data_IF_112268413122
#
_entry.id   IF_112268413122
#
_cell.length_a   1.000
_cell.length_b   1.000
_cell.length_c   1.000
_cell.angle_alpha   90.00
_cell.angle_beta   90.00
_cell.angle_gamma   90.00
#
_symmetry.space_group_name_H-M   'P 1'
#
loop_
_entity.id
_entity.type
_entity.pdbx_description
1 polymer ?
#
# COMPACT_ATOMS: atom_id res chain seq x y z
N UNK A 1 -28.53 -31.79 9.01
CA UNK A 1 -27.03 -32.11 9.89
C UNK A 1 -25.94 -30.70 9.49
N UNK A 2 -26.36 -29.67 9.29
CA UNK A 2 -25.32 -28.87 8.61
C UNK A 2 -24.08 -28.04 9.80
N UNK A 3 -24.19 -28.51 10.34
CA UNK A 3 -23.75 -27.67 11.84
C UNK A 3 -21.78 -28.10 12.01
N UNK A 4 -21.22 -29.04 10.74
CA UNK A 4 -19.83 -29.72 11.11
C UNK A 4 -18.80 -27.70 10.70
N UNK A 5 -19.04 -27.39 9.31
CA UNK A 5 -18.38 -26.68 8.94
C UNK A 5 -17.68 -25.78 9.48
N UNK A 6 -18.91 -24.93 10.15
CA UNK A 6 -18.72 -23.55 11.09
C UNK A 6 -17.78 -24.05 12.64
N UNK A 7 -17.97 -25.43 12.82
CA UNK A 7 -17.37 -25.73 14.02
C UNK A 7 -16.07 -26.33 14.30
N UNK A 8 -15.64 -26.46 12.80
CA UNK A 8 -14.10 -26.68 12.14
C UNK A 8 -13.46 -25.09 12.28
N UNK A 9 -14.25 -24.26 11.65
CA UNK A 9 -13.88 -22.76 11.56
C UNK A 9 -13.54 -22.17 12.67
N UNK A 10 -14.67 -22.33 13.67
CA UNK A 10 -14.41 -22.11 15.29
C UNK A 10 -12.69 -22.91 16.50
N UNK A 11 -12.49 -24.04 15.46
CA UNK A 11 -11.61 -24.87 16.46
C UNK A 11 -10.35 -24.26 15.59
N UNK A 12 -10.42 -23.71 14.57
CA UNK A 12 -8.73 -23.48 14.10
C UNK A 12 -9.04 -22.02 14.26
N UNK A 13 -9.68 -21.09 14.42
CA UNK A 13 -9.51 -20.11 15.35
C UNK A 13 -8.80 -19.58 16.40
N UNK A 14 -9.52 -20.98 17.22
CA UNK A 14 -8.62 -20.62 18.50
C UNK A 14 -7.44 -21.33 18.58
N UNK A 15 -6.82 -22.46 17.81
CA UNK A 15 -5.84 -22.97 17.32
C UNK A 15 -4.24 -21.53 16.91
N UNK A 16 -5.27 -20.71 16.35
CA UNK A 16 -4.15 -19.61 15.57
C UNK A 16 -3.35 -19.31 16.77
N UNK A 17 -1.92 -18.54 16.21
CA UNK A 17 -1.42 -17.68 16.65
C UNK A 17 -1.84 -16.42 16.54
N UNK A 18 -1.17 -15.95 17.35
CA UNK A 18 -1.97 -14.10 17.08
C UNK A 18 -1.36 -13.77 15.88
N UNK A 19 -0.38 -13.86 15.32
CA UNK A 19 0.44 -13.95 13.60
C UNK A 19 -0.65 -14.23 12.74
N UNK A 20 -1.11 -15.39 13.15
CA UNK A 20 -2.07 -15.79 11.86
C UNK A 20 -3.90 -15.28 12.09
N UNK A 21 -3.95 -15.87 13.07
CA UNK A 21 -5.36 -14.57 13.66
C UNK A 21 -5.17 -13.05 12.73
N UNK A 22 -4.55 -12.45 12.91
CA UNK A 22 -4.44 -10.67 12.49
C UNK A 22 -3.95 -11.06 10.85
N UNK A 23 -3.19 -11.62 11.12
CA UNK A 23 -3.12 -12.35 9.34
C UNK A 23 -4.56 -12.45 8.61
N UNK A 24 -5.22 -13.30 8.77
CA UNK A 24 -6.76 -13.69 8.85
C UNK A 24 -7.60 -12.70 8.66
N UNK A 25 -7.55 -11.93 10.15
CA UNK A 25 -8.41 -10.79 10.02
C UNK A 25 -8.43 -9.76 8.82
N UNK A 26 -6.95 -9.59 9.06
CA UNK A 26 -6.50 -8.52 7.79
C UNK A 26 -7.54 -8.66 6.24
N UNK A 27 -7.29 -9.65 6.38
CA UNK A 27 -7.84 -10.23 4.90
C UNK A 27 -9.23 -10.21 4.70
N UNK A 28 -9.71 -10.19 6.06
CA UNK A 28 -11.25 -9.78 5.90
C UNK A 28 -11.38 -8.46 5.92
N UNK A 29 -12.35 -7.90 5.44
CA UNK A 29 -13.41 -6.35 5.54
C UNK A 29 -13.61 -6.36 7.30
N UNK A 30 -13.61 -7.42 8.34
CA UNK A 30 -14.15 -6.83 9.43
C UNK A 30 -12.76 -6.15 9.93
N UNK A 31 -12.99 -5.07 10.10
CA UNK A 31 -12.31 -4.34 10.74
C UNK A 31 -12.04 -3.80 12.51
N UNK A 32 -13.17 -4.27 12.90
CA UNK A 32 -13.83 -4.88 14.56
C UNK A 32 -13.23 -6.30 15.00
N UNK A 33 -12.90 -6.78 13.77
CA UNK A 33 -12.18 -8.07 14.37
C UNK A 33 -10.94 -7.91 14.23
N UNK A 34 -10.32 -7.45 13.51
CA UNK A 34 -8.67 -6.48 13.31
C UNK A 34 -8.59 -4.98 14.94
N UNK A 35 -9.56 -4.88 15.47
CA UNK A 35 -9.58 -3.42 16.35
C UNK A 35 -9.23 -4.40 17.58
N UNK A 36 -9.96 -5.74 17.66
CA UNK A 36 -10.50 -6.53 18.60
C UNK A 36 -9.13 -7.42 19.36
N UNK A 37 -8.52 -8.02 18.11
CA UNK A 37 -7.14 -8.64 18.13
C UNK A 37 -5.94 -7.80 18.27
N UNK A 38 -5.83 -6.40 17.74
CA UNK A 38 -4.69 -5.76 18.46
C UNK A 38 -5.24 -5.34 20.03
N UNK A 39 -6.27 -4.49 20.51
CA UNK A 39 -6.47 -4.90 21.80
C UNK A 39 -6.18 -5.79 22.47
N UNK A 40 -6.45 -7.14 22.36
CA UNK A 40 -6.25 -8.67 22.95
C UNK A 40 -4.69 -8.41 22.95
N UNK A 41 -3.70 -8.60 22.04
CA UNK A 41 -2.78 -8.34 22.02
C UNK A 41 -1.46 -7.32 22.82
N UNK A 42 -2.37 -6.33 22.90
CA UNK A 42 -1.47 -4.91 23.48
C UNK A 42 -0.50 -5.49 24.21
N UNK A 43 -0.86 -6.29 25.48
CA UNK A 43 -0.17 -6.41 26.26
C UNK A 43 0.63 -7.63 26.34
N UNK A 44 1.24 -7.67 25.09
CA UNK A 44 2.22 -8.88 24.73
C UNK A 44 3.29 -8.94 24.57
N UNK A 45 3.66 -7.37 24.66
CA UNK A 45 5.18 -7.03 24.54
C UNK A 45 6.06 -7.46 23.09
N UNK A 46 5.39 -7.19 22.22
CA UNK A 46 6.99 -6.27 21.17
C UNK A 46 6.31 -5.76 19.58
N UNK A 47 6.34 -4.71 18.90
CA UNK A 47 5.64 -4.64 18.00
C UNK A 47 6.12 -5.12 17.02
N UNK A 48 5.38 -6.36 16.29
CA UNK A 48 5.50 -7.71 15.84
C UNK A 48 5.82 -7.68 14.32
N UNK A 49 6.83 -8.12 13.71
CA UNK A 49 6.66 -8.47 12.35
C UNK A 49 5.28 -9.16 11.83
N UNK A 50 3.82 -9.41 11.89
CA UNK A 50 3.42 -9.97 11.79
C UNK A 50 2.50 -8.75 11.68
N UNK A 51 1.98 -7.36 12.04
CA UNK A 51 1.40 -6.39 12.01
C UNK A 51 1.85 -5.96 10.49
N UNK A 52 2.97 -6.10 9.89
CA UNK A 52 3.59 -5.76 8.78
C UNK A 52 3.02 -6.48 7.54
N UNK A 53 2.96 -7.86 8.01
CA UNK A 53 2.31 -9.18 7.21
C UNK A 53 1.01 -8.69 6.92
N UNK A 54 -0.01 -8.42 7.81
CA UNK A 54 -1.19 -7.81 8.13
C UNK A 54 -1.33 -6.86 7.34
N UNK A 55 -0.70 -5.59 7.53
CA UNK A 55 -1.17 -4.11 6.83
C UNK A 55 -0.76 -4.53 5.00
N UNK A 56 0.36 -5.47 4.79
CA UNK A 56 0.32 -5.87 3.42
C UNK A 56 -0.78 -6.47 2.66
N UNK A 57 -1.26 -7.69 3.48
CA UNK A 57 -2.46 -8.64 3.08
C UNK A 57 -3.22 -7.81 3.16
N UNK A 58 -4.45 -6.53 3.92
CA UNK A 58 -5.46 -6.13 3.47
C UNK A 58 -4.95 -5.47 2.63
N UNK A 59 -3.78 -4.56 2.27
CA UNK A 59 -3.62 -3.78 1.07
C UNK A 59 -3.94 -4.53 -0.20
N UNK A 60 -3.51 -5.52 0.05
CA UNK A 60 -3.70 -6.30 -1.52
C UNK A 60 -4.96 -7.32 -1.70
N UNK A 61 -5.56 -7.15 -0.69
CA UNK A 61 -6.99 -7.46 -1.17
C UNK A 61 -8.22 -6.44 -1.12
N UNK A 62 -7.46 -5.22 -1.01
CA UNK A 62 -8.63 -4.03 -1.01
C UNK A 62 -9.51 -3.50 0.14
N UNK A 63 -8.88 -4.40 2.06
CA UNK A 63 -9.36 -4.30 2.62
C UNK A 63 -9.35 -2.96 3.68
N UNK A 64 -9.63 -1.90 3.27
CA UNK A 64 -10.02 -0.69 3.50
C UNK A 64 -9.81 -0.42 5.08
N UNK A 65 -10.64 -1.42 5.65
CA UNK A 65 -11.27 -0.95 7.07
C UNK A 65 -9.74 -1.52 7.86
N UNK A 66 -9.85 -2.99 7.80
CA UNK A 66 -8.68 -3.24 8.23
C UNK A 66 -7.00 -2.50 7.60
N UNK A 67 -7.07 -2.25 6.93
CA UNK A 67 -6.01 -1.11 6.10
C UNK A 67 -5.96 -0.36 7.61
N UNK A 68 -6.60 0.70 7.29
CA UNK A 68 -6.74 1.91 7.85
C UNK A 68 -6.32 1.70 9.68
N UNK A 69 -7.03 0.63 10.06
CA UNK A 69 -7.11 0.15 11.46
C UNK A 69 -5.74 -0.61 11.56
N UNK A 70 -4.80 -1.18 11.04
CA UNK A 70 -3.95 -1.57 10.81
C UNK A 70 -2.19 0.20 10.61
N UNK A 71 -2.83 0.58 10.00
CA UNK A 71 -1.97 1.62 9.90
C UNK A 71 -1.70 2.64 11.01
N UNK A 72 -3.17 3.01 11.72
CA UNK A 72 -3.27 4.02 12.78
C UNK A 72 -2.97 3.43 14.13
N UNK A 73 -4.16 2.44 14.71
CA UNK A 73 -4.02 1.53 15.59
C UNK A 73 -2.98 0.64 15.67
N UNK A 74 -2.46 -0.05 14.69
CA UNK A 74 -1.49 -0.73 14.96
C UNK A 74 -0.04 0.32 15.04
N UNK A 75 -0.26 0.57 13.75
CA UNK A 75 2.15 0.95 13.70
C UNK A 75 1.87 2.12 14.69
N UNK A 76 0.99 3.08 14.32
CA UNK A 76 1.17 5.01 14.83
C UNK A 76 1.34 4.24 16.62
N UNK A 77 0.19 3.43 17.18
CA UNK A 77 -0.23 3.33 18.61
C UNK A 77 1.55 2.75 18.99
N UNK A 78 2.06 1.92 18.19
CA UNK A 78 3.54 1.33 19.31
C UNK A 78 4.51 2.32 18.99
N UNK A 79 5.15 3.17 17.63
CA UNK A 79 6.19 3.57 16.84
C UNK A 79 6.12 4.97 17.13
N UNK A 80 4.68 5.60 17.69
CA UNK A 80 4.49 6.95 17.71
C UNK A 80 4.31 7.80 16.67
N UNK A 81 4.41 8.98 16.45
CA UNK A 81 4.02 9.63 15.40
C UNK A 81 4.62 9.23 13.83
N UNK A 82 4.09 9.46 12.45
CA UNK A 82 4.34 8.57 11.70
C UNK A 82 6.18 9.37 11.19
N UNK A 83 6.08 10.21 11.39
CA UNK A 83 7.19 11.16 10.75
C UNK A 83 8.95 10.70 11.31
N UNK A 84 8.42 10.30 12.68
CA UNK A 84 9.81 9.39 12.84
C UNK A 84 9.76 7.91 12.92
N UNK A 85 8.97 7.12 12.09
CA UNK A 85 9.08 6.03 12.00
C UNK A 85 10.52 5.09 11.59
N UNK A 86 10.82 4.12 11.70
CA UNK A 86 11.91 3.11 11.58
C UNK A 86 11.20 2.68 9.92
N UNK A 87 12.85 3.01 9.56
CA UNK A 87 12.86 2.47 7.88
C UNK A 87 12.32 1.33 7.72
N UNK A 88 11.96 -0.11 8.67
CA UNK A 88 11.29 -0.81 8.19
C UNK A 88 9.95 -0.77 8.46
N UNK A 89 8.99 0.14 8.73
CA UNK A 89 7.76 0.79 8.69
C UNK A 89 7.55 1.38 7.55
N UNK A 90 8.30 2.17 7.19
CA UNK A 90 8.05 2.81 6.04
C UNK A 90 8.33 1.95 4.68
N UNK A 91 9.25 1.05 4.76
CA UNK A 91 8.96 0.05 3.85
C UNK A 91 7.66 -0.96 3.77
N UNK A 92 7.35 -1.03 5.24
CA UNK A 92 6.44 -2.29 4.96
C UNK A 92 5.26 -0.86 4.47
N UNK A 93 4.60 0.41 4.87
CA UNK A 93 3.46 1.17 4.29
C UNK A 93 3.97 1.36 2.88
N UNK A 94 4.71 1.20 1.96
CA UNK A 94 5.55 1.28 0.63
C UNK A 94 5.07 -0.15 -0.12
N UNK A 95 5.35 -1.42 0.75
CA UNK A 95 4.82 -2.70 0.01
C UNK A 95 3.54 -2.65 0.53
N UNK A 96 2.80 -2.63 0.97
CA UNK A 96 1.55 -2.55 1.15
C UNK A 96 0.83 -1.78 0.38
N UNK A 97 1.45 -0.18 0.36
CA UNK A 97 0.75 0.60 -0.88
C UNK A 97 0.82 -0.20 -2.66
N UNK A 98 2.04 -0.54 -2.83
CA UNK A 98 2.41 -1.52 -4.05
C UNK A 98 1.69 -2.52 -4.36
N UNK A 99 1.70 -3.18 -3.02
CA UNK A 99 0.18 -4.58 -2.89
C UNK A 99 -0.85 -3.85 -3.45
N UNK A 100 -1.68 -3.14 -3.35
CA UNK A 100 -3.02 -2.21 -3.27
C UNK A 100 -2.55 -1.86 -5.15
N UNK A 101 -1.61 -1.24 -5.21
CA UNK A 101 -1.73 -1.20 -6.56
C UNK A 101 -1.14 -1.61 -7.59
N UNK A 102 -0.92 -2.68 -7.58
CA UNK A 102 -0.61 -4.15 -8.39
C UNK A 102 -2.25 -4.99 -8.48
N UNK A 103 -3.01 -4.61 -7.60
CA UNK A 103 -4.11 -5.33 -7.43
C UNK A 103 -5.45 -4.39 -7.82
N UNK A 104 -4.95 -3.20 -8.22
CA UNK A 104 -5.75 -1.99 -8.38
C UNK A 104 -6.88 -1.43 -7.41
N UNK A 105 -6.78 -1.19 -5.98
CA UNK A 105 -6.97 -0.99 -4.76
C UNK A 105 -6.89 0.42 -4.98
N UNK A 106 -7.39 1.28 -6.04
CA UNK A 106 -7.28 2.74 -5.71
C UNK A 106 -7.63 3.52 -4.52
N UNK A 107 -8.76 2.94 -3.77
CA UNK A 107 -8.96 3.55 -2.59
C UNK A 107 -7.89 3.52 -1.74
N UNK A 108 -7.32 2.94 -1.30
CA UNK A 108 -6.14 2.39 -0.54
C UNK A 108 -4.96 3.50 -1.03
N UNK A 109 -4.52 3.52 -2.11
CA UNK A 109 -3.59 4.03 -2.66
C UNK A 109 -3.69 5.51 -2.85
N UNK A 110 -5.24 6.06 -2.86
CA UNK A 110 -5.87 7.39 -3.01
C UNK A 110 -5.54 8.16 -1.18
N UNK A 111 -5.92 7.04 -0.48
CA UNK A 111 -6.07 7.07 0.81
C UNK A 111 -4.66 7.57 1.68
N UNK A 112 -3.77 6.53 0.96
CA UNK A 112 -2.13 6.29 1.58
C UNK A 112 -1.46 7.99 1.06
N UNK A 113 -1.85 8.42 -0.38
CA UNK A 113 -1.29 9.43 -0.80
C UNK A 113 -1.84 10.79 -0.41
N UNK A 114 -3.15 10.72 0.42
CA UNK A 114 -3.78 11.73 0.72
C UNK A 114 -3.57 11.93 2.03
N UNK A 115 -3.44 10.86 3.27
CA UNK A 115 -3.33 10.97 4.46
C UNK A 115 -1.73 10.88 4.78
N UNK A 116 -1.06 10.35 4.40
CA UNK A 116 0.61 9.42 4.47
C UNK A 116 1.20 10.37 3.82
N UNK A 117 1.09 10.85 2.70
CA UNK A 117 2.28 11.88 2.15
C UNK A 117 1.65 13.29 1.99
N UNK A 118 0.23 13.39 1.77
CA UNK A 118 0.12 14.96 2.00
C UNK A 118 -0.12 15.47 3.07
N UNK A 119 -0.17 14.73 4.25
CA UNK A 119 -0.74 14.59 5.55
C UNK A 119 0.30 16.27 5.70
N UNK A 120 -0.88 16.98 6.82
CA UNK A 120 -0.57 18.24 7.33
C UNK A 120 0.78 17.81 8.79
N UNK A 121 2.26 18.49 8.83
CA UNK A 121 3.06 18.55 9.98
C UNK A 121 1.97 18.99 11.58
N UNK A 122 1.42 20.05 10.95
CA UNK A 122 0.59 20.95 12.57
C UNK A 122 -1.02 20.28 12.60
N UNK A 123 -1.24 19.05 11.76
CA UNK A 123 -2.58 18.31 12.54
C UNK A 123 -1.73 17.25 13.16
N UNK A 124 -2.28 17.65 14.54
CA UNK A 124 -2.34 16.66 16.19
C UNK A 124 -2.49 14.96 15.66
N UNK A 125 -2.65 14.66 14.63
CA UNK A 125 -2.65 12.91 13.99
C UNK A 125 -1.37 12.85 13.75
N UNK A 126 -0.29 13.81 13.06
CA UNK A 126 0.84 13.43 13.62
C UNK A 126 1.22 12.23 12.34
N UNK A 127 0.33 12.52 10.79
CA UNK A 127 0.36 11.73 9.65
C UNK A 127 1.81 11.31 8.36
N UNK A 128 2.63 12.26 9.00
CA UNK A 128 3.47 12.10 7.59
C UNK A 128 4.17 11.43 7.63
N UNK A 129 4.72 10.56 6.31
CA UNK A 129 6.17 9.89 6.10
C UNK A 129 7.01 11.01 4.58
N UNK A 130 7.83 11.05 5.24
CA UNK A 130 9.31 11.23 4.07
C UNK A 130 9.81 10.18 3.40
N UNK A 131 10.60 10.81 2.09
CA UNK A 131 9.53 10.74 0.98
C UNK A 131 9.16 9.99 0.04
N UNK A 132 8.24 10.22 -1.18
CA UNK A 132 7.89 9.79 -2.44
C UNK A 132 9.13 8.73 -2.90
N UNK A 133 9.98 8.36 -2.93
CA UNK A 133 11.39 8.32 -3.54
C UNK A 133 10.86 6.96 -3.73
N UNK A 134 10.02 5.95 -3.19
CA UNK A 134 9.86 4.50 -3.29
C UNK A 134 8.21 4.34 -3.67
N UNK A 135 7.71 5.46 -4.25
CA UNK A 135 5.85 5.27 -4.28
C UNK A 135 6.07 5.29 -5.71
N UNK A 136 7.04 5.35 -6.61
CA UNK A 136 7.08 4.83 -8.21
C UNK A 136 7.61 3.31 -8.61
N UNK A 137 7.28 2.83 -7.43
CA UNK A 137 7.19 1.47 -7.11
C UNK A 137 5.75 0.49 -7.43
N UNK A 138 4.70 1.64 -7.03
CA UNK A 138 3.55 1.50 -6.79
C UNK A 138 3.08 2.00 -8.00
N UNK A 139 3.38 2.72 -8.86
CA UNK A 139 3.28 3.15 -10.60
C UNK A 139 3.84 1.77 -11.12
N UNK A 140 4.71 1.26 -11.01
CA UNK A 140 5.36 -0.17 -11.93
C UNK A 140 4.25 -1.02 -11.43
N UNK A 141 3.82 -1.42 -10.21
CA UNK A 141 3.09 -2.02 -9.67
C UNK A 141 1.79 -2.19 -10.68
N UNK A 142 1.23 -1.06 -10.54
CA UNK A 142 -0.11 -0.79 -11.20
C UNK A 142 0.23 -1.02 -12.74
N UNK A 143 1.54 -0.40 -13.29
CA UNK A 143 1.25 -0.55 -14.81
C UNK A 143 1.08 -1.89 -15.45
N UNK A 144 2.22 -2.50 -14.73
CA UNK A 144 2.14 -3.75 -15.07
C UNK A 144 0.96 -5.11 -14.95
N UNK A 145 0.06 -4.81 -14.19
CA UNK A 145 -0.75 -5.33 -13.82
C UNK A 145 -2.28 -4.56 -14.91
N UNK A 146 -1.85 -3.51 -15.56
CA UNK A 146 -2.72 -2.41 -15.93
C UNK A 146 -3.70 -1.87 -15.59
N UNK A 147 -3.47 -1.56 -14.11
CA UNK A 147 -4.28 -0.35 -13.56
C UNK A 147 -4.27 0.70 -13.71
N UNK A 148 -4.55 1.19 -15.28
CA UNK A 148 -5.04 2.70 -15.26
C UNK A 148 -5.43 3.89 -14.72
N UNK A 149 -6.69 3.58 -13.63
CA UNK A 149 -7.15 4.49 -12.89
C UNK A 149 -5.75 4.67 -11.45
N UNK A 150 -5.06 4.01 -11.34
CA UNK A 150 -4.24 3.97 -10.21
C UNK A 150 -2.73 4.83 -11.02
N UNK A 151 -2.45 4.27 -11.84
CA UNK A 151 -1.54 4.49 -13.06
C UNK A 151 -1.82 6.33 -12.67
N UNK A 152 -3.04 6.64 -13.24
CA UNK A 152 -3.66 8.13 -13.20
C UNK A 152 -3.99 8.64 -12.33
N UNK A 153 -4.35 8.31 -11.14
CA UNK A 153 -3.94 9.34 -9.95
C UNK A 153 -2.56 9.66 -8.98
N UNK A 154 -1.80 8.71 -9.24
CA UNK A 154 -0.03 8.26 -9.31
C UNK A 154 0.51 9.55 -9.60
N UNK A 155 0.49 9.78 -11.62
CA UNK A 155 0.94 10.72 -12.17
C UNK A 155 0.44 12.33 -12.05
N UNK A 156 -0.92 11.92 -11.83
CA UNK A 156 -1.80 13.71 -11.94
C UNK A 156 -1.29 14.16 -10.28
N UNK A 157 -0.57 13.00 -9.32
CA UNK A 157 -0.58 13.75 -8.11
C UNK A 157 1.13 14.00 -7.97
N UNK A 158 1.54 13.39 -8.88
CA UNK A 158 3.02 13.46 -9.09
C UNK A 158 3.29 15.14 -9.79
N UNK A 159 2.68 15.23 -11.15
CA UNK A 159 2.83 16.09 -11.74
C UNK A 159 2.27 17.94 -11.33
N UNK A 160 1.12 17.29 -10.38
CA UNK A 160 0.43 18.12 -9.11
C UNK A 160 1.60 19.17 -8.42
N UNK A 161 2.71 18.00 -7.60
CA UNK A 161 3.38 18.29 -6.56
C UNK A 161 5.03 18.13 -7.45
N UNK A 162 5.27 18.87 -8.31
CA UNK A 162 6.85 18.85 -8.79
C UNK A 162 7.88 19.78 -8.39
N UNK A 163 7.09 20.86 -7.58
CA UNK A 163 7.67 22.15 -7.17
C UNK A 163 9.12 21.68 -5.95
N UNK A 164 8.73 20.20 -5.61
CA UNK A 164 9.47 20.06 -4.13
C UNK A 164 10.65 18.61 -4.69
N UNK A 165 12.06 18.97 -4.99
CA UNK A 165 13.03 18.23 -5.24
C UNK A 165 13.02 16.28 -5.47
N UNK A 166 11.48 16.34 -5.71
CA UNK A 166 11.39 14.79 -6.09
C UNK A 166 10.72 14.00 -7.38
N UNK A 167 11.76 15.20 -8.40
CA UNK A 167 11.07 14.70 -10.10
C UNK A 167 12.36 13.70 -10.65
N UNK A 168 13.81 13.78 -9.47
CA UNK A 168 14.46 12.79 -9.94
C UNK A 168 14.39 10.94 -9.44
N UNK A 169 12.88 10.88 -8.87
CA UNK A 169 12.82 10.17 -8.04
C UNK A 169 11.60 8.88 -9.60
N UNK A 170 10.84 9.71 -10.25
CA UNK A 170 10.35 9.50 -11.46
C UNK A 170 11.08 9.34 -12.80
N UNK A 171 12.13 9.93 -12.66
CA UNK A 171 13.04 9.87 -14.14
C UNK A 171 13.46 8.60 -14.24
N UNK A 172 13.64 7.59 -13.18
CA UNK A 172 13.95 6.28 -13.22
C UNK A 172 13.02 5.15 -12.92
N UNK A 173 11.64 5.53 -13.24
CA UNK A 173 10.26 4.50 -13.28
C UNK A 173 10.50 3.77 -14.20
N UNK A 174 10.52 2.79 -13.94
CA UNK A 174 10.25 1.54 -15.49
C UNK A 174 8.66 1.04 -15.55
N UNK A 175 7.65 2.20 -15.81
CA UNK A 175 6.33 1.83 -15.38
C UNK A 175 5.86 1.41 -16.98
N UNK A 176 6.33 2.61 -17.94
CA UNK A 176 6.09 2.03 -19.62
C UNK A 176 6.94 0.96 -19.69
N UNK A 177 7.96 0.48 -19.48
CA UNK A 177 8.44 -1.00 -19.38
C UNK A 177 7.38 -1.89 -18.96
N UNK A 178 7.33 -1.91 -17.84
CA UNK A 178 6.34 -2.71 -16.86
C UNK A 178 4.71 -2.91 -18.02
N UNK A 179 4.38 -1.87 -18.48
CA UNK A 179 2.89 -2.26 -19.28
C UNK A 179 3.21 -2.44 -20.44
N UNK A 180 4.30 -2.57 -21.05
CA UNK A 180 4.13 -3.29 -22.02
C UNK A 180 5.11 -4.78 -22.04
N UNK A 181 5.65 -5.27 -21.18
CA UNK A 181 5.74 -6.61 -20.20
C UNK A 181 4.56 -7.14 -19.99
N UNK A 182 3.32 -6.14 -19.81
CA UNK A 182 1.94 -6.59 -19.16
C UNK A 182 1.23 -6.82 -20.21
N UNK A 183 1.56 -6.32 -21.84
CA UNK A 183 0.55 -6.07 -22.29
C UNK A 183 -0.97 -5.28 -22.03
N UNK A 184 -0.58 -4.07 -21.58
CA UNK A 184 -1.44 -3.60 -21.22
C UNK A 184 -1.49 -1.90 -21.92
N UNK A 185 -2.10 -2.06 -22.89
CA UNK A 185 -1.97 -1.23 -24.38
C UNK A 185 -2.70 0.24 -23.55
N UNK A 186 -3.80 0.36 -23.09
CA UNK A 186 -4.57 1.79 -22.77
C UNK A 186 -3.55 2.56 -21.75
N UNK A 187 -2.59 1.87 -20.43
CA UNK A 187 -1.57 1.77 -19.87
C UNK A 187 -0.37 2.32 -20.57
N UNK A 188 -0.14 2.02 -21.58
CA UNK A 188 1.56 2.15 -22.43
C UNK A 188 0.35 3.49 -23.02
N UNK A 189 -0.42 3.79 -24.10
CA UNK A 189 -1.38 4.83 -24.28
C UNK A 189 -1.11 6.12 -23.74
N UNK A 190 -1.73 5.73 -22.42
CA UNK A 190 -1.81 7.22 -20.88
C UNK A 190 -0.12 7.57 -21.30
N UNK A 191 0.26 6.48 -20.49
CA UNK A 191 1.72 6.92 -20.13
C UNK A 191 2.78 7.35 -21.60
N UNK A 192 2.54 7.38 -22.82
CA UNK A 192 3.01 7.68 -23.83
C UNK A 192 2.43 9.54 -23.92
N UNK A 193 1.35 9.80 -23.40
CA UNK A 193 0.74 11.29 -23.50
C UNK A 193 1.75 11.79 -22.50
N UNK A 194 2.48 11.00 -21.94
CA UNK A 194 3.14 12.04 -20.53
C UNK A 194 4.80 12.18 -20.56
N UNK A 195 5.30 11.50 -21.95
CA UNK A 195 6.77 11.58 -22.26
C UNK A 195 7.23 13.18 -22.35
N UNK A 196 6.37 14.02 -22.63
CA UNK A 196 6.98 15.96 -22.42
C UNK A 196 6.96 16.01 -20.92
N UNK A 197 6.13 15.34 -20.27
CA UNK A 197 6.61 15.68 -18.74
C UNK A 197 7.42 14.74 -18.01
N UNK A 198 7.50 13.57 -17.98
CA UNK A 198 7.70 12.50 -17.20
C UNK A 198 8.95 12.23 -17.89
N UNK A 199 10.25 12.06 -17.60
CA UNK A 199 11.40 10.89 -18.63
C UNK A 199 11.34 9.34 -18.16
N UNK A 200 10.67 8.78 -19.04
CA UNK A 200 10.52 7.31 -18.68
C UNK A 200 11.50 7.00 -19.21
N UNK A 201 11.90 5.43 -18.78
CA UNK A 201 13.30 4.56 -19.20
C UNK A 201 12.79 4.26 -20.33
N UNK A 202 12.77 4.89 -21.89
CA UNK A 202 12.84 4.66 -23.37
C UNK A 202 13.61 3.28 -23.76
N UNK A 203 15.35 3.27 -23.02
CA UNK A 203 15.75 2.36 -23.53
C UNK A 203 15.47 0.88 -23.04
N UNK A 204 14.75 0.86 -21.89
CA UNK A 204 14.27 -0.49 -21.30
C UNK A 204 12.71 -0.59 -22.08
N UNK A 205 12.01 0.32 -22.45
CA UNK A 205 10.61 0.12 -23.04
C UNK A 205 10.87 -0.28 -24.68
N UNK A 206 11.89 0.28 -25.14
CA UNK A 206 12.14 -0.48 -26.86
C UNK A 206 12.85 -1.79 -26.45
N UNK A 207 12.77 -2.13 -25.60
CA UNK A 207 13.71 -3.78 -25.21
C UNK A 207 12.15 -4.37 -25.49
N UNK A 208 11.82 -4.04 -24.37
CA UNK A 208 10.40 -5.12 -23.85
C UNK A 208 9.17 -4.94 -25.47
N UNK A 209 9.37 -3.65 -26.36
CA UNK A 209 8.35 -4.00 -26.94
C UNK A 209 8.59 -4.94 -28.20
#
# INVERSE_FOLDING_TARGET
MVALPHVMDLIDTLLMTPQEALLEAATTDDGSWVYDLLNAYRDIQRPPLYLTDALVAAASRGCMGSFDILLWEGIAAYHGPLYDLPEAIRDTVVKATVGAAENGHLDIVEYVVKEVVDGDENDDSGRIVPPWSDIHLALEGAASNGHLDVVKLLTNHARDNVEGHTMHSWSSSDALTCAILGQHGEVVEYLMTLVDEFRWNMTLAFEAA
#
